data_IF_706563036218
#
_entry.id   IF_706563036218
#
_cell.length_a   1.000
_cell.length_b   1.000
_cell.length_c   1.000
_cell.angle_alpha   90.00
_cell.angle_beta   90.00
_cell.angle_gamma   90.00
#
_symmetry.space_group_name_H-M   'P 1'
#
loop_
_entity.id
_entity.type
_entity.pdbx_description
1 polymer ?
#
# COMPACT_ATOMS: atom_id res chain seq x y z
N UNK A 1 20.60 -28.06 -0.81
CA UNK A 1 19.91 -26.83 -0.37
C UNK A 1 18.96 -27.30 0.60
N UNK A 2 18.44 -26.92 1.54
CA UNK A 2 17.91 -27.22 2.70
C UNK A 2 17.53 -26.00 3.06
N UNK A 3 16.34 -25.69 3.39
CA UNK A 3 15.68 -24.70 3.50
C UNK A 3 15.12 -24.75 5.41
N UNK A 4 16.26 -24.10 5.77
CA UNK A 4 16.04 -23.89 7.35
C UNK A 4 15.52 -23.24 8.18
N UNK A 5 14.46 -23.01 9.15
CA UNK A 5 13.97 -22.21 9.48
C UNK A 5 13.62 -22.28 11.33
N UNK A 6 14.53 -21.53 11.83
CA UNK A 6 13.82 -21.63 13.76
C UNK A 6 13.24 -20.88 14.00
N UNK A 7 12.51 -21.27 14.76
CA UNK A 7 11.25 -20.24 15.32
C UNK A 7 11.10 -20.52 16.55
N UNK A 8 11.68 -19.81 17.45
CA UNK A 8 11.12 -19.84 18.88
C UNK A 8 9.97 -19.25 19.34
N UNK A 9 9.29 -20.53 19.50
CA UNK A 9 7.85 -20.20 20.13
C UNK A 9 7.88 -20.16 21.70
N UNK A 10 7.67 -18.73 22.10
CA UNK A 10 7.97 -17.87 23.49
C UNK A 10 9.28 -17.38 23.98
N UNK A 11 9.38 -16.52 23.82
CA UNK A 11 10.36 -16.34 24.97
C UNK A 11 11.83 -15.33 24.05
N UNK A 12 11.74 -14.41 23.09
CA UNK A 12 12.87 -13.56 23.72
C UNK A 12 13.99 -13.40 22.58
N UNK A 13 13.87 -14.28 21.38
CA UNK A 13 14.57 -14.35 20.36
C UNK A 13 14.65 -13.87 19.43
N UNK A 14 15.82 -13.06 18.63
CA UNK A 14 15.24 -12.39 17.23
C UNK A 14 15.43 -13.42 16.23
N UNK A 15 13.82 -13.24 14.92
CA UNK A 15 13.74 -13.65 13.55
C UNK A 15 14.82 -13.55 12.72
N UNK A 16 15.33 -14.69 12.43
CA UNK A 16 16.60 -14.71 11.33
C UNK A 16 15.70 -14.99 10.37
N UNK A 17 14.98 -14.34 9.05
CA UNK A 17 14.06 -14.67 8.05
C UNK A 17 15.37 -15.17 6.58
N UNK A 18 15.88 -16.50 7.29
CA UNK A 18 16.84 -16.96 5.91
C UNK A 18 16.62 -17.98 5.17
N UNK A 19 16.93 -18.14 3.96
CA UNK A 19 17.12 -19.45 3.08
C UNK A 19 18.63 -19.99 3.10
N UNK A 20 18.61 -20.95 3.46
CA UNK A 20 20.04 -21.78 3.52
C UNK A 20 19.66 -22.82 2.30
N UNK A 21 20.97 -21.82 0.91
CA UNK A 21 21.27 -22.78 0.10
C UNK A 21 23.28 -23.26 0.00
N UNK A 22 23.56 -24.29 0.28
CA UNK A 22 24.33 -24.62 0.79
C UNK A 22 25.55 -24.12 1.13
N UNK A 23 25.16 -23.89 2.80
CA UNK A 23 25.39 -23.70 4.06
C UNK A 23 25.74 -21.88 3.74
N UNK A 24 25.19 -21.58 3.18
CA UNK A 24 25.14 -20.07 3.00
C UNK A 24 23.66 -19.39 2.80
N UNK A 25 23.45 -18.73 3.89
CA UNK A 25 21.90 -17.66 4.15
C UNK A 25 21.94 -16.39 3.20
N UNK A 26 20.80 -16.82 2.66
CA UNK A 26 20.35 -15.80 1.67
C UNK A 26 18.75 -15.25 2.41
N UNK A 27 18.84 -13.63 2.68
CA UNK A 27 17.76 -12.90 3.18
C UNK A 27 16.17 -12.98 2.87
N UNK A 28 15.00 -13.00 3.28
CA UNK A 28 14.04 -13.49 2.54
C UNK A 28 13.12 -11.87 2.97
N UNK A 29 12.04 -11.35 1.79
CA UNK A 29 11.36 -10.00 2.13
C UNK A 29 10.99 -10.09 3.39
N UNK A 30 11.47 -8.86 4.29
CA UNK A 30 10.25 -8.64 5.44
C UNK A 30 8.95 -8.46 5.11
N UNK A 31 8.63 -7.55 3.53
CA UNK A 31 7.73 -7.43 3.33
C UNK A 31 6.30 -9.03 2.81
N UNK A 32 6.51 -9.64 2.86
CA UNK A 32 6.37 -11.13 2.76
C UNK A 32 5.70 -11.71 4.30
N UNK A 33 6.40 -11.13 5.17
CA UNK A 33 5.94 -11.78 6.98
C UNK A 33 5.36 -10.33 7.27
N UNK A 34 3.90 -10.58 8.30
CA UNK A 34 3.55 -10.07 8.62
C UNK A 34 4.21 -9.66 10.51
N UNK A 35 5.31 -8.74 10.32
CA UNK A 35 5.86 -8.28 11.49
C UNK A 35 6.93 -9.45 12.31
N UNK A 36 7.66 -9.16 12.13
CA UNK A 36 9.32 -8.64 13.18
C UNK A 36 10.22 -7.93 12.64
N UNK A 37 11.01 -7.70 14.16
CA UNK A 37 12.49 -6.95 13.42
C UNK A 37 13.39 -7.99 14.03
N UNK A 38 14.36 -7.38 13.11
CA UNK A 38 15.98 -6.83 13.57
C UNK A 38 17.16 -7.14 12.17
N UNK A 39 17.65 -5.42 12.34
CA UNK A 39 19.48 -5.41 11.61
C UNK A 39 19.52 -6.17 10.69
N UNK A 40 20.62 -5.58 9.63
CA UNK A 40 21.22 -5.94 8.56
C UNK A 40 23.08 -6.17 8.35
N UNK A 41 23.06 -7.15 7.82
CA UNK A 41 24.65 -6.95 6.83
C UNK A 41 24.52 -7.87 5.38
N UNK A 42 24.47 -7.04 4.67
CA UNK A 42 23.95 -7.48 3.26
C UNK A 42 25.27 -8.25 2.50
N UNK A 43 25.22 -9.14 1.27
CA UNK A 43 25.99 -9.64 0.42
C UNK A 43 24.88 -8.84 -0.50
N UNK A 44 26.29 -8.24 -1.73
CA UNK A 44 26.08 -6.84 -2.64
C UNK A 44 25.40 -7.43 -3.85
N UNK A 45 24.96 -8.47 -4.35
CA UNK A 45 24.23 -8.78 -5.99
C UNK A 45 22.86 -9.60 -6.08
N UNK A 46 22.11 -8.54 -5.77
CA UNK A 46 20.82 -8.71 -5.85
C UNK A 46 19.85 -7.94 -6.34
N UNK A 47 19.39 -8.69 -7.92
CA UNK A 47 18.26 -7.56 -8.30
C UNK A 47 16.54 -7.71 -7.61
N UNK A 48 15.62 -7.06 -7.37
CA UNK A 48 14.26 -7.35 -7.39
C UNK A 48 14.13 -6.82 -7.75
N UNK A 49 12.51 -7.80 -8.22
CA UNK A 49 11.16 -7.20 -8.82
C UNK A 49 9.66 -7.39 -8.48
N UNK A 50 8.90 -6.84 -8.32
CA UNK A 50 7.85 -7.22 -7.50
C UNK A 50 6.64 -7.33 -8.82
N UNK A 51 6.23 -8.11 -9.15
CA UNK A 51 4.66 -8.32 -10.17
C UNK A 51 3.47 -8.63 -9.38
N UNK A 52 2.43 -8.31 -9.79
CA UNK A 52 0.91 -8.64 -9.10
C UNK A 52 1.00 -9.86 -10.22
N UNK A 53 0.09 -11.04 -9.64
CA UNK A 53 -0.46 -12.23 -10.55
C UNK A 53 -1.44 -12.74 -10.19
N UNK A 54 -2.26 -13.50 -10.72
CA UNK A 54 -3.98 -14.28 -10.15
C UNK A 54 -3.68 -14.71 -8.95
N UNK A 55 -2.35 -15.02 -8.73
CA UNK A 55 -2.32 -16.00 -6.90
C UNK A 55 -1.81 -14.76 -6.04
N UNK A 56 -1.74 -13.51 -6.43
CA UNK A 56 -0.97 -12.52 -5.22
C UNK A 56 0.22 -11.64 -5.52
N UNK A 57 1.03 -11.12 -4.64
CA UNK A 57 1.97 -10.53 -4.70
C UNK A 57 2.96 -11.82 -4.85
N UNK A 58 3.54 -11.60 -6.33
CA UNK A 58 5.25 -12.42 -6.54
C UNK A 58 6.04 -11.14 -6.68
N UNK A 59 6.69 -11.65 -5.61
CA UNK A 59 8.53 -10.96 -5.02
C UNK A 59 9.06 -11.44 -6.24
N UNK A 60 9.81 -11.70 -7.05
CA UNK A 60 11.22 -11.74 -7.56
C UNK A 60 12.76 -11.47 -7.54
N UNK A 61 13.59 -12.64 -7.07
CA UNK A 61 14.88 -12.11 -6.57
C UNK A 61 15.43 -12.94 -7.50
N UNK A 62 16.54 -12.33 -7.97
CA UNK A 62 17.61 -12.88 -9.05
C UNK A 62 18.80 -12.96 -7.96
N UNK A 63 19.43 -14.66 -7.63
CA UNK A 63 20.73 -14.80 -6.65
C UNK A 63 21.82 -15.60 -7.71
N UNK A 64 22.81 -14.85 -7.77
CA UNK A 64 24.08 -15.54 -8.19
C UNK A 64 24.46 -16.85 -7.14
N UNK A 65 24.62 -18.35 -7.32
CA UNK A 65 25.15 -19.40 -6.42
C UNK A 65 26.12 -19.87 -7.47
N UNK A 66 27.20 -20.00 -6.84
CA UNK A 66 28.58 -21.13 -7.33
C UNK A 66 28.35 -21.02 -8.83
N UNK A 67 28.14 -19.61 -9.38
CA UNK A 67 28.58 -19.45 -11.01
C UNK A 67 27.06 -19.89 -12.22
N UNK A 68 26.17 -19.81 -11.24
CA UNK A 68 24.85 -19.96 -12.02
C UNK A 68 23.92 -18.97 -11.39
N UNK A 69 22.76 -18.70 -12.17
CA UNK A 69 21.59 -17.84 -11.73
C UNK A 69 20.50 -18.56 -11.03
N UNK A 70 19.92 -18.25 -10.25
CA UNK A 70 18.83 -19.23 -9.34
C UNK A 70 17.94 -17.43 -9.36
N UNK A 71 16.11 -17.67 -9.77
CA UNK A 71 14.86 -16.88 -9.85
C UNK A 71 14.15 -17.34 -8.74
N UNK A 72 14.03 -17.15 -8.03
CA UNK A 72 13.18 -17.02 -6.57
C UNK A 72 11.95 -16.03 -6.62
N UNK A 73 10.43 -16.91 -6.90
CA UNK A 73 9.61 -16.40 -6.51
C UNK A 73 8.67 -16.71 -5.84
N UNK A 74 8.39 -15.74 -4.93
CA UNK A 74 7.68 -15.80 -3.74
C UNK A 74 5.75 -15.32 -3.84
N UNK A 75 5.17 -16.23 -3.32
CA UNK A 75 3.55 -16.25 -3.58
C UNK A 75 3.22 -15.86 -2.29
N UNK A 76 1.89 -15.24 -1.77
CA UNK A 76 1.36 -15.11 -0.61
C UNK A 76 -0.25 -15.54 -1.17
N UNK A 77 -0.71 -16.07 -0.19
CA UNK A 77 -2.00 -16.76 0.01
C UNK A 77 -2.69 -17.12 0.98
N UNK A 78 -3.84 -15.95 1.68
CA UNK A 78 -4.60 -16.01 2.38
C UNK A 78 -5.55 -17.29 2.65
N UNK A 79 -5.11 -18.12 3.49
CA UNK A 79 -6.04 -19.51 3.71
C UNK A 79 -7.33 -18.99 4.47
N UNK A 80 -6.98 -18.07 5.99
CA UNK A 80 -8.70 -17.65 6.21
C UNK A 80 -7.85 -15.88 7.06
N UNK A 81 -8.74 -15.55 7.75
CA UNK A 81 -8.37 -13.78 8.28
C UNK A 81 -7.34 -14.19 8.94
N UNK A 82 -6.75 -15.62 9.69
CA UNK A 82 -5.53 -15.05 10.82
C UNK A 82 -4.58 -16.37 10.12
N UNK A 83 -4.85 -16.82 8.86
CA UNK A 83 -3.57 -17.67 8.07
C UNK A 83 -3.45 -17.46 6.52
N UNK A 84 -2.16 -17.21 6.58
CA UNK A 84 -1.88 -16.85 4.96
C UNK A 84 -0.26 -17.84 4.85
N UNK A 85 -0.61 -18.13 3.87
CA UNK A 85 0.91 -19.53 3.39
C UNK A 85 1.60 -18.23 2.39
N UNK A 86 2.74 -18.70 2.99
CA UNK A 86 3.85 -18.27 1.97
C UNK A 86 4.18 -19.32 1.13
N UNK A 87 4.40 -19.05 -0.30
CA UNK A 87 5.19 -20.31 -1.39
C UNK A 87 5.95 -19.58 -1.54
N UNK A 88 7.36 -20.68 -2.02
CA UNK A 88 8.61 -20.10 -2.46
C UNK A 88 9.13 -20.99 -3.35
N UNK A 89 9.06 -20.42 -4.65
CA UNK A 89 9.55 -21.26 -6.00
C UNK A 89 11.09 -20.93 -6.43
N UNK A 90 12.14 -21.98 -6.72
CA UNK A 90 13.10 -21.54 -7.34
C UNK A 90 13.29 -22.35 -8.06
N UNK A 91 13.93 -21.74 -9.41
CA UNK A 91 14.61 -22.07 -10.67
C UNK A 91 16.20 -22.05 -10.98
N UNK A 92 16.43 -22.53 -11.10
CA UNK A 92 17.66 -22.25 -11.75
C UNK A 92 17.70 -21.98 -13.41
N UNK A 93 18.16 -20.50 -13.74
CA UNK A 93 18.21 -20.08 -14.83
C UNK A 93 19.58 -20.69 -15.96
N UNK A 94 19.26 -21.68 -16.84
CA UNK A 94 20.29 -22.21 -17.56
C UNK A 94 20.65 -21.00 -18.26
N UNK A 95 21.57 -21.67 -19.35
CA UNK A 95 22.54 -21.15 -20.13
C UNK A 95 21.89 -20.65 -21.46
N UNK A 96 21.18 -21.23 -21.59
CA UNK A 96 19.80 -21.04 -22.99
C UNK A 96 18.62 -20.46 -22.57
N UNK A 97 18.71 -19.36 -21.13
CA UNK A 97 17.45 -19.01 -20.81
C UNK A 97 16.42 -19.25 -20.27
N UNK A 98 16.39 -21.00 -20.15
CA UNK A 98 15.42 -21.73 -19.64
C UNK A 98 15.57 -21.66 -18.10
N UNK A 99 14.15 -22.15 -17.46
CA UNK A 99 14.12 -22.22 -16.00
C UNK A 99 13.94 -23.66 -15.45
N UNK A 100 14.52 -24.25 -14.93
CA UNK A 100 14.28 -25.27 -14.45
C UNK A 100 13.87 -25.38 -12.84
N UNK A 101 12.64 -25.38 -12.37
CA UNK A 101 12.20 -25.82 -11.12
C UNK A 101 13.43 -26.90 -10.05
N UNK A 102 13.98 -26.05 -9.20
CA UNK A 102 15.01 -26.72 -8.39
C UNK A 102 14.75 -27.08 -7.06
N UNK A 103 13.28 -26.19 -6.37
CA UNK A 103 12.85 -26.17 -5.36
C UNK A 103 11.62 -25.51 -5.25
N UNK A 104 10.22 -26.45 -4.06
CA UNK A 104 9.41 -25.82 -4.01
C UNK A 104 9.27 -26.28 -2.35
N UNK A 105 8.87 -24.70 -1.82
CA UNK A 105 8.25 -25.04 -0.17
C UNK A 105 6.99 -24.46 -0.33
N UNK A 106 6.31 -24.56 0.50
CA UNK A 106 4.80 -24.55 0.72
C UNK A 106 5.10 -24.41 2.30
N UNK A 107 4.83 -22.64 3.09
CA UNK A 107 4.80 -22.60 4.43
C UNK A 107 3.58 -22.05 5.14
N UNK A 108 3.40 -22.04 6.41
CA UNK A 108 2.16 -21.24 6.78
C UNK A 108 3.09 -20.25 7.89
N UNK A 109 2.57 -19.25 7.35
CA UNK A 109 3.12 -18.12 8.51
C UNK A 109 1.70 -17.30 8.88
N UNK A 110 2.29 -17.35 10.74
CA UNK A 110 1.54 -15.88 11.08
C UNK A 110 -0.02 -16.29 11.14
N UNK A 111 -0.24 -15.92 12.61
CA UNK A 111 -1.83 -15.41 12.93
C UNK A 111 -1.39 -14.23 13.06
N UNK A 112 -2.32 -13.34 12.09
CA UNK A 112 -2.26 -12.26 11.83
C UNK A 112 -3.14 -11.53 13.23
N UNK A 113 -2.87 -10.92 14.13
CA UNK A 113 -3.94 -10.44 15.22
C UNK A 113 -5.17 -10.04 14.82
N UNK A 114 -5.90 -10.64 14.38
CA UNK A 114 -7.12 -10.30 13.86
C UNK A 114 -7.88 -9.14 14.72
N UNK A 115 -8.08 -8.29 14.50
CA UNK A 115 -9.13 -7.22 15.51
C UNK A 115 -10.29 -7.38 15.37
N UNK A 116 -11.64 -8.05 15.74
CA UNK A 116 -12.98 -8.09 14.92
C UNK A 116 -13.62 -6.93 15.26
N UNK A 117 -13.27 -6.41 16.07
CA UNK A 117 -13.84 -4.47 16.21
C UNK A 117 -12.75 -3.71 16.38
N UNK A 118 -13.43 -2.67 15.14
CA UNK A 118 -11.59 -1.56 15.23
C UNK A 118 -12.60 0.22 15.08
N UNK A 119 -11.90 0.79 15.57
CA UNK A 119 -12.78 2.06 15.13
C UNK A 119 -12.22 2.62 14.30
N UNK A 120 -13.33 3.30 12.93
CA UNK A 120 -12.17 4.10 11.97
C UNK A 120 -13.10 5.46 12.14
N UNK A 121 -12.55 6.53 11.52
CA UNK A 121 -12.66 8.19 11.51
C UNK A 121 -12.72 8.51 10.14
N UNK A 122 -13.13 9.29 9.47
CA UNK A 122 -13.14 9.88 8.44
C UNK A 122 -13.08 11.69 8.99
N UNK A 123 -11.75 12.29 8.60
CA UNK A 123 -11.60 13.82 8.86
C UNK A 123 -11.79 14.49 7.77
N UNK A 124 -12.71 15.06 7.50
CA UNK A 124 -12.87 16.21 6.63
C UNK A 124 -12.49 17.54 6.83
N UNK A 125 -11.66 18.14 5.74
CA UNK A 125 -11.31 19.72 6.24
C UNK A 125 -10.56 19.82 4.30
N UNK A 126 -10.30 21.26 4.41
CA UNK A 126 -9.93 21.88 2.88
C UNK A 126 -8.50 22.00 3.51
N UNK A 127 -7.55 21.53 2.34
CA UNK A 127 -6.40 21.83 1.88
C UNK A 127 -5.97 23.23 1.28
N UNK A 128 -4.99 24.08 1.77
CA UNK A 128 -4.38 24.93 1.01
C UNK A 128 -3.23 25.07 0.70
N UNK A 129 -3.00 26.15 -0.40
CA UNK A 129 -1.24 26.31 -0.55
C UNK A 129 -0.15 26.17 0.04
N UNK A 130 -0.39 25.81 1.34
CA UNK A 130 0.70 25.68 2.34
C UNK A 130 1.05 24.14 2.69
N UNK A 131 1.67 23.37 2.19
CA UNK A 131 2.01 21.95 2.49
C UNK A 131 2.86 21.82 4.25
N UNK A 132 2.91 23.06 4.62
CA UNK A 132 3.60 22.80 6.24
C UNK A 132 2.25 23.00 7.31
N UNK A 133 1.16 23.96 6.35
CA UNK A 133 0.00 23.88 7.06
C UNK A 133 -0.48 22.73 7.10
N UNK A 134 -1.05 22.33 5.73
CA UNK A 134 -1.90 20.86 5.87
C UNK A 134 -1.55 19.67 6.68
N UNK A 135 -0.09 19.82 6.65
CA UNK A 135 0.40 18.63 6.99
C UNK A 135 0.12 18.28 9.00
N UNK A 136 0.21 19.79 9.39
CA UNK A 136 0.04 20.20 10.75
C UNK A 136 -1.99 19.98 10.87
N UNK A 137 -2.52 20.17 10.06
CA UNK A 137 -3.94 20.40 9.82
C UNK A 137 -4.53 18.07 9.78
N UNK A 138 -3.78 17.89 8.55
CA UNK A 138 -3.96 16.29 9.05
C UNK A 138 -3.15 15.51 10.40
N UNK A 139 -2.45 16.15 10.67
CA UNK A 139 -1.73 15.56 11.98
C UNK A 139 -3.16 15.92 13.14
N UNK A 140 -3.55 17.07 13.15
CA UNK A 140 -4.17 17.42 14.10
C UNK A 140 -5.65 16.69 14.29
N UNK A 141 -6.10 16.36 12.80
CA UNK A 141 -7.35 15.37 13.13
C UNK A 141 -6.97 13.64 13.20
N UNK A 142 -5.62 13.54 13.09
CA UNK A 142 -5.19 12.56 13.37
C UNK A 142 -5.21 12.28 15.16
N UNK A 143 -4.60 13.42 15.58
CA UNK A 143 -4.48 13.26 17.08
C UNK A 143 -6.36 13.53 17.40
N UNK A 144 -7.12 14.15 17.11
CA UNK A 144 -8.24 13.96 17.38
C UNK A 144 -9.22 12.56 17.81
N UNK A 145 -9.01 12.09 16.05
CA UNK A 145 -9.17 10.90 15.96
C UNK A 145 -8.78 9.55 17.29
N UNK A 146 -7.41 9.79 17.53
CA UNK A 146 -6.63 8.17 18.08
C UNK A 146 -7.49 8.95 19.46
N UNK A 147 -7.21 10.11 20.19
CA UNK A 147 -7.88 10.76 21.27
C UNK A 147 -9.60 10.13 21.82
N UNK A 148 -9.80 9.86 20.44
CA UNK A 148 -11.09 9.24 20.72
C UNK A 148 -11.12 7.56 20.07
N UNK A 149 -9.69 7.01 20.23
CA UNK A 149 -9.81 5.25 20.27
C UNK A 149 -9.93 5.21 18.74
N UNK A 150 -9.80 5.82 17.90
CA UNK A 150 -9.72 5.20 16.43
C UNK A 150 -8.18 4.76 16.29
N UNK A 151 -8.40 3.06 15.54
CA UNK A 151 -7.45 2.60 14.63
C UNK A 151 -7.19 2.95 13.66
N UNK A 152 -7.58 3.61 12.89
CA UNK A 152 -7.84 3.80 11.56
C UNK A 152 -8.43 5.17 11.27
N UNK A 153 -7.36 6.38 10.19
CA UNK A 153 -8.02 7.54 9.89
C UNK A 153 -8.40 7.40 8.38
N UNK A 154 -9.40 7.67 7.87
CA UNK A 154 -9.49 8.44 6.60
C UNK A 154 -8.87 9.57 5.77
N UNK A 155 -7.84 10.34 5.15
CA UNK A 155 -8.01 11.85 4.95
C UNK A 155 -8.15 12.10 3.46
N UNK A 156 -8.63 13.54 3.24
CA UNK A 156 -9.42 13.64 1.84
C UNK A 156 -8.57 13.54 0.60
N UNK A 157 -8.63 13.34 -0.53
CA UNK A 157 -7.78 13.44 -1.76
C UNK A 157 -6.67 14.16 -2.15
N UNK A 158 -6.84 15.47 -1.98
CA UNK A 158 -6.06 16.38 -1.79
C UNK A 158 -5.36 17.31 -0.42
N UNK A 159 -5.07 16.33 0.66
CA UNK A 159 -4.70 16.03 1.57
C UNK A 159 -2.99 16.84 1.40
N UNK A 160 -2.18 16.86 0.76
CA UNK A 160 -1.31 17.96 0.29
C UNK A 160 -1.07 19.15 0.08
N UNK A 161 -2.28 19.48 -0.58
CA UNK A 161 -2.23 21.00 -1.47
C UNK A 161 -3.69 20.82 -2.17
N UNK A 162 -3.77 22.26 -2.55
CA UNK A 162 -4.74 22.72 -3.37
C UNK A 162 -4.37 22.66 -4.59
N UNK A 163 -4.83 22.29 -5.74
CA UNK A 163 -4.78 22.11 -7.23
C UNK A 163 -4.52 22.97 -7.76
N UNK A 164 -4.30 24.82 -8.10
CA UNK A 164 -3.93 25.51 -8.39
C UNK A 164 -2.61 25.21 -8.97
N UNK A 165 -2.39 24.70 -10.03
CA UNK A 165 -1.66 24.20 -10.95
C UNK A 165 -1.71 24.81 -12.14
N UNK A 166 -1.27 26.18 -12.37
CA UNK A 166 -1.70 27.12 -13.58
C UNK A 166 -0.48 28.02 -13.93
N UNK A 167 -0.06 27.98 -14.77
CA UNK A 167 1.09 29.13 -15.57
C UNK A 167 0.35 29.79 -16.62
N UNK A 168 0.53 31.41 -16.78
CA UNK A 168 0.47 32.23 -17.74
C UNK A 168 -1.42 31.92 -17.93
N UNK A 169 -2.18 31.48 -16.94
CA UNK A 169 -3.94 31.86 -16.82
C UNK A 169 -4.08 29.86 -16.93
N UNK A 170 -3.33 29.55 -17.71
CA UNK A 170 -3.50 27.58 -18.46
C UNK A 170 -3.09 26.61 -17.54
N UNK A 171 -3.86 25.51 -16.94
CA UNK A 171 -3.29 24.45 -16.82
C UNK A 171 -1.59 23.85 -16.92
N UNK A 172 -0.69 23.68 -16.22
CA UNK A 172 0.60 23.57 -16.26
C UNK A 172 0.81 21.92 -15.63
N UNK A 173 1.12 20.86 -16.47
CA UNK A 173 1.62 19.67 -15.90
C UNK A 173 2.77 20.24 -15.25
N UNK A 174 4.16 20.90 -15.79
CA UNK A 174 4.99 21.26 -15.37
C UNK A 174 5.51 21.55 -14.25
N UNK A 175 4.08 22.57 -13.47
CA UNK A 175 4.19 22.89 -11.96
C UNK A 175 3.54 22.22 -11.31
N UNK A 176 2.33 20.92 -11.83
CA UNK A 176 1.92 20.27 -11.01
C UNK A 176 3.18 19.79 -10.76
N UNK A 177 3.79 18.62 -11.80
CA UNK A 177 4.96 18.03 -11.38
C UNK A 177 5.41 18.64 -10.15
N UNK A 178 6.22 19.86 -10.21
CA UNK A 178 7.40 20.20 -9.15
C UNK A 178 6.70 20.86 -7.80
N UNK A 179 5.36 21.34 -7.69
CA UNK A 179 4.38 21.01 -6.81
C UNK A 179 4.16 19.33 -6.25
N UNK A 180 4.18 18.61 -6.57
CA UNK A 180 3.64 17.21 -6.26
C UNK A 180 4.40 17.31 -5.27
N UNK A 181 4.17 15.82 -4.58
CA UNK A 181 4.56 15.19 -3.61
C UNK A 181 5.65 13.92 -3.72
N UNK A 182 6.85 13.30 -2.87
CA UNK A 182 7.21 11.81 -3.44
C UNK A 182 6.95 11.22 -1.88
N UNK A 183 7.01 10.07 -2.06
CA UNK A 183 6.91 8.92 -1.20
C UNK A 183 7.89 9.73 -0.06
N UNK A 184 9.25 10.28 -0.26
CA UNK A 184 9.92 10.51 1.11
C UNK A 184 9.98 12.35 0.91
N UNK A 185 9.31 13.00 0.58
CA UNK A 185 9.05 14.33 0.77
C UNK A 185 8.86 14.47 1.95
N UNK A 186 8.18 15.79 2.18
CA UNK A 186 8.46 16.70 3.73
C UNK A 186 7.06 15.86 4.47
N UNK A 187 5.75 16.10 3.17
CA UNK A 187 4.43 16.32 3.85
C UNK A 187 4.28 14.31 4.54
N UNK A 188 4.71 13.49 3.45
CA UNK A 188 4.49 11.99 3.89
C UNK A 188 5.45 11.80 4.91
N UNK A 189 6.78 12.18 4.62
CA UNK A 189 7.73 11.90 5.92
C UNK A 189 6.99 12.51 7.38
N UNK A 190 6.22 13.12 7.26
CA UNK A 190 5.40 13.87 9.07
C UNK A 190 4.25 12.79 8.99
N UNK A 191 3.74 12.46 8.30
CA UNK A 191 2.50 11.62 8.04
C UNK A 191 2.91 10.05 8.68
N UNK A 192 4.12 9.29 8.43
CA UNK A 192 4.80 8.40 8.64
C UNK A 192 4.98 8.79 10.07
N UNK A 193 5.70 9.60 10.68
CA UNK A 193 6.16 9.90 11.90
C UNK A 193 4.84 9.98 12.60
N UNK A 194 3.83 10.71 12.09
CA UNK A 194 2.28 10.98 13.14
C UNK A 194 1.59 9.37 13.11
N UNK A 195 2.16 8.83 12.39
CA UNK A 195 1.27 7.39 12.55
C UNK A 195 2.02 6.39 13.42
N UNK A 196 3.42 6.84 13.37
CA UNK A 196 4.34 5.69 14.29
C UNK A 196 4.37 6.25 16.05
N UNK A 197 3.86 7.75 16.01
CA UNK A 197 3.49 8.49 17.42
C UNK A 197 2.48 7.83 17.34
N UNK A 198 1.31 8.18 17.13
CA UNK A 198 -0.31 7.82 17.19
C UNK A 198 -0.74 6.56 17.98
N UNK A 199 0.52 5.03 16.56
CA UNK A 199 0.03 3.50 16.41
C UNK A 199 -1.15 3.67 16.05
N UNK A 200 -1.50 4.23 14.97
CA UNK A 200 -3.21 4.55 13.97
C UNK A 200 -2.68 4.00 12.61
N UNK A 201 -3.47 3.63 11.75
CA UNK A 201 -3.49 3.31 10.42
C UNK A 201 -4.05 4.64 9.91
N UNK A 202 -3.54 4.89 8.90
CA UNK A 202 -4.28 6.18 7.36
C UNK A 202 -4.49 6.01 6.75
N UNK A 203 -5.28 6.13 5.85
CA UNK A 203 -5.31 6.07 4.23
C UNK A 203 -5.45 7.91 3.99
N UNK A 204 -4.68 8.61 3.02
CA UNK A 204 -4.24 10.05 2.59
C UNK A 204 -4.14 10.10 1.45
N UNK A 205 -5.02 10.98 0.78
CA UNK A 205 -4.56 11.49 -0.55
C UNK A 205 -3.67 12.47 -0.81
N UNK A 206 -3.09 12.10 -1.91
CA UNK A 206 -1.59 13.12 -2.35
C UNK A 206 -1.72 13.51 -3.82
N UNK A 207 -1.15 14.60 -3.83
CA UNK A 207 -0.84 14.87 -5.52
C UNK A 207 0.58 14.09 -5.81
N UNK A 208 0.95 12.68 -6.55
CA UNK A 208 2.43 11.92 -6.27
C UNK A 208 2.85 12.20 -7.62
N UNK A 209 4.24 12.24 -7.27
CA UNK A 209 5.06 12.45 -8.67
C UNK A 209 4.92 11.20 -9.46
N UNK A 210 4.98 11.38 -10.28
CA UNK A 210 5.16 9.83 -11.34
C UNK A 210 6.84 10.04 -11.55
N UNK A 211 7.19 8.83 -12.12
CA UNK A 211 8.60 8.73 -12.43
C UNK A 211 9.59 9.13 -13.55
N UNK A 212 8.30 9.61 -13.91
CA UNK A 212 8.82 10.22 -15.62
C UNK A 212 8.21 12.05 -15.46
N UNK A 213 9.01 13.46 -15.60
CA UNK A 213 8.42 14.42 -15.51
C UNK A 213 7.78 15.06 -17.27
N UNK A 214 6.59 14.97 -17.18
CA UNK A 214 5.91 15.72 -16.28
C UNK A 214 4.92 14.77 -15.60
N UNK A 215 4.74 13.64 -15.52
CA UNK A 215 4.07 12.64 -14.89
C UNK A 215 3.51 12.99 -13.24
N UNK A 216 2.34 13.19 -12.61
CA UNK A 216 1.77 13.03 -11.87
C UNK A 216 0.48 12.21 -11.73
N UNK A 217 0.32 12.21 -10.41
CA UNK A 217 -0.43 10.58 -10.50
C UNK A 217 -1.78 11.27 -8.80
N UNK A 218 -3.11 11.19 -9.14
CA UNK A 218 -3.82 11.50 -7.71
C UNK A 218 -3.54 10.31 -7.02
N UNK A 219 -3.10 10.20 -5.80
CA UNK A 219 -2.44 8.89 -5.28
C UNK A 219 -3.47 8.92 -3.39
N UNK A 220 -4.19 7.52 -3.24
CA UNK A 220 -4.08 7.36 -1.86
C UNK A 220 -3.08 6.33 -1.40
N UNK A 221 -2.13 6.84 -0.50
CA UNK A 221 -1.33 6.34 0.61
C UNK A 221 -2.09 5.55 1.61
N UNK A 222 -1.54 4.34 1.89
CA UNK A 222 -2.08 3.70 3.17
C UNK A 222 -0.52 3.36 4.07
N UNK A 223 -0.72 3.86 5.00
CA UNK A 223 0.74 3.84 6.02
C UNK A 223 0.42 3.21 7.55
N UNK A 224 1.09 2.36 7.92
CA UNK A 224 0.85 1.66 8.99
C UNK A 224 1.08 2.09 10.76
N UNK A 225 0.98 1.65 11.47
CA UNK A 225 0.55 2.02 12.87
C UNK A 225 2.70 2.13 13.58
N UNK A 226 3.24 1.19 12.66
CA UNK A 226 4.74 1.64 13.07
C UNK A 226 5.49 2.83 11.77
N UNK A 227 4.34 3.37 11.06
CA UNK A 227 5.11 4.45 10.42
C UNK A 227 5.67 3.79 8.95
N UNK A 228 5.34 2.81 8.79
CA UNK A 228 5.87 1.92 7.18
C UNK A 228 4.66 1.94 6.35
N UNK A 229 4.95 2.30 5.17
CA UNK A 229 4.14 2.53 4.12
C UNK A 229 3.85 1.35 3.89
N UNK A 230 2.35 0.95 3.87
CA UNK A 230 1.81 -0.39 3.47
C UNK A 230 1.38 -0.24 1.91
N UNK A 231 0.87 1.05 1.24
CA UNK A 231 0.74 0.82 -0.11
C UNK A 231 0.64 1.61 -0.40
N UNK A 232 0.54 2.47 -2.15
CA UNK A 232 0.02 3.10 -2.69
C UNK A 232 -0.75 2.90 -4.15
N UNK A 233 -2.31 3.49 -4.23
CA UNK A 233 -3.28 3.41 -5.21
C UNK A 233 -3.15 4.80 -5.92
N UNK A 234 -3.04 4.49 -6.97
CA UNK A 234 -3.20 5.69 -8.28
C UNK A 234 -4.30 5.74 -8.49
N UNK A 235 -5.32 7.03 -8.78
CA UNK A 235 -7.15 7.40 -9.39
C UNK A 235 -6.34 6.59 -10.43
N UNK A 236 -7.73 5.42 -10.67
CA UNK A 236 -7.89 5.23 -12.19
C UNK A 236 -8.99 5.86 -13.29
N UNK A 237 -9.96 6.18 -12.48
CA UNK A 237 -10.87 7.10 -13.50
C UNK A 237 -10.54 8.79 -12.66
N UNK A 238 -10.20 9.25 -13.85
CA UNK A 238 -9.53 10.94 -13.73
C UNK A 238 -11.20 11.37 -13.77
N UNK A 239 -11.62 12.90 -13.50
CA UNK A 239 -12.87 13.48 -13.69
C UNK A 239 -12.57 15.09 -13.81
N UNK A 240 -13.19 15.62 -15.03
CA UNK A 240 -13.49 16.57 -15.47
C UNK A 240 -11.83 17.44 -15.46
N UNK A 241 -11.23 18.40 -14.89
CA UNK A 241 -10.09 19.16 -15.68
C UNK A 241 -9.17 18.41 -15.08
N UNK A 242 -9.13 17.09 -14.45
CA UNK A 242 -7.96 16.31 -13.77
C UNK A 242 -7.20 16.07 -15.08
N UNK A 243 -7.56 15.00 -16.34
CA UNK A 243 -7.38 14.93 -17.27
C UNK A 243 -6.33 16.15 -17.84
N UNK A 244 -5.96 17.74 -17.33
CA UNK A 244 -5.40 18.39 -18.15
C UNK A 244 -3.74 18.48 -17.30
N UNK A 245 -3.86 17.55 -16.05
CA UNK A 245 -3.20 18.15 -14.84
C UNK A 245 -2.29 16.56 -14.11
N UNK A 246 -2.87 15.31 -14.70
CA UNK A 246 -2.65 14.33 -14.08
C UNK A 246 -2.54 12.98 -15.25
N UNK A 247 -1.91 11.72 -14.57
CA UNK A 247 -2.38 10.86 -15.07
C UNK A 247 -2.63 9.43 -14.59
N UNK A 248 -3.78 8.90 -15.32
CA UNK A 248 -4.37 8.05 -14.28
C UNK A 248 -3.56 6.51 -14.13
N UNK A 249 -3.99 5.95 -12.75
CA UNK A 249 -2.84 4.97 -12.48
C UNK A 249 -2.82 3.69 -13.85
N UNK A 250 -2.45 3.00 -13.78
CA UNK A 250 -2.27 1.55 -14.76
C UNK A 250 -2.18 0.44 -13.94
N UNK A 251 -1.51 0.52 -12.65
CA UNK A 251 -1.36 -0.82 -11.73
C UNK A 251 -2.82 -1.57 -11.53
N UNK A 252 -2.70 -2.81 -11.17
CA UNK A 252 -3.90 -3.92 -10.68
C UNK A 252 -4.23 -2.79 -9.15
N UNK A 253 -5.15 -3.00 -9.22
CA UNK A 253 -6.03 -2.68 -7.55
C UNK A 253 -5.56 -3.92 -6.85
N UNK A 254 -5.57 -3.43 -5.90
CA UNK A 254 -5.02 -3.66 -4.61
C UNK A 254 -5.64 -4.10 -2.88
N UNK A 255 -5.67 -5.05 -2.33
CA UNK A 255 -6.39 -5.47 -1.06
C UNK A 255 -4.88 -5.29 -0.13
N UNK A 256 -5.35 -4.97 1.06
CA UNK A 256 -4.08 -5.19 2.28
C UNK A 256 -4.85 -5.22 3.20
N UNK A 257 -4.09 -6.65 3.35
CA UNK A 257 -4.18 -7.50 4.57
C UNK A 257 -3.37 -6.39 5.84
N UNK A 258 -4.60 -6.65 7.08
CA UNK A 258 -4.20 -6.00 8.06
C UNK A 258 -4.87 -6.48 9.48
N UNK A 259 -4.31 -6.22 10.51
CA UNK A 259 -4.82 -6.22 11.97
C UNK A 259 -6.53 -5.58 11.78
N UNK A 260 -7.16 -4.74 11.11
CA UNK A 260 -8.00 -4.34 11.01
C UNK A 260 -9.17 -5.52 9.70
N UNK A 261 -8.35 -6.59 8.96
CA UNK A 261 -9.22 -6.85 8.47
C UNK A 261 -8.28 -6.45 7.02
N UNK A 262 -9.37 -6.74 5.87
CA UNK A 262 -8.83 -6.03 4.70
C UNK A 262 -8.93 -5.01 3.99
N UNK A 263 -8.51 -4.53 3.51
CA UNK A 263 -8.46 -2.76 3.44
C UNK A 263 -7.92 -2.45 1.55
N UNK A 264 -9.24 -2.43 1.20
CA UNK A 264 -9.07 -1.40 -0.05
C UNK A 264 -8.97 0.03 -0.23
N UNK A 265 -7.78 0.58 -1.50
CA UNK A 265 -8.16 1.93 -1.43
C UNK A 265 -8.80 2.44 -2.58
N UNK A 266 -9.95 3.17 -2.52
CA UNK A 266 -10.74 4.51 -3.44
C UNK A 266 -10.49 5.92 -3.52
N UNK A 267 -10.22 6.58 -4.61
CA UNK A 267 -10.09 7.16 -4.90
C UNK A 267 -11.14 8.04 -5.64
N UNK A 268 -11.93 9.37 -5.17
CA UNK A 268 -13.22 9.81 -5.50
C UNK A 268 -13.96 9.16 -6.12
N UNK A 269 -13.66 9.70 -8.15
CA UNK A 269 -14.24 9.49 -8.87
C UNK A 269 -13.97 7.87 -9.47
N UNK A 270 -13.25 6.82 -8.83
CA UNK A 270 -13.31 5.71 -8.71
C UNK A 270 -14.45 5.05 -8.07
N UNK A 271 -14.92 5.61 -6.75
CA UNK A 271 -16.10 5.55 -6.35
C UNK A 271 -17.35 5.84 -7.00
N UNK A 272 -17.67 6.05 -7.93
CA UNK A 272 -18.27 6.44 -8.99
C UNK A 272 -18.63 5.63 -9.96
N UNK A 273 -17.44 5.07 -10.36
CA UNK A 273 -17.88 3.82 -10.85
C UNK A 273 -17.89 2.52 -10.75
N UNK A 274 -19.05 1.75 -10.83
CA UNK A 274 -19.04 0.41 -10.26
C UNK A 274 -17.79 -0.34 -10.10
N UNK A 275 -17.19 -0.69 -11.18
CA UNK A 275 -15.88 -1.58 -11.73
C UNK A 275 -14.78 -1.26 -10.31
N UNK A 276 -14.75 -0.47 -9.98
CA UNK A 276 -13.63 -0.37 -9.14
C UNK A 276 -14.05 -1.06 -7.80
N UNK A 277 -14.67 -0.33 -7.41
CA UNK A 277 -15.36 -0.94 -5.60
C UNK A 277 -15.71 -3.16 -5.76
N UNK A 278 -16.51 -2.96 -7.13
CA UNK A 278 -16.44 -4.28 -7.17
C UNK A 278 -15.16 -5.13 -7.11
N UNK A 279 -14.18 -5.00 -8.31
CA UNK A 279 -12.90 -5.65 -8.21
C UNK A 279 -12.46 -5.59 -6.87
N UNK A 280 -12.34 -4.67 -6.38
CA UNK A 280 -11.90 -4.79 -4.73
C UNK A 280 -12.48 -5.60 -3.81
N UNK A 281 -13.98 -5.70 -4.09
CA UNK A 281 -14.63 -6.38 -3.22
C UNK A 281 -14.21 -7.92 -3.62
N UNK A 282 -14.42 -8.55 -4.54
CA UNK A 282 -14.22 -9.88 -5.74
C UNK A 282 -12.64 -10.53 -5.37
N UNK A 283 -11.77 -9.46 -4.95
CA UNK A 283 -10.54 -9.33 -4.31
C UNK A 283 -10.33 -9.85 -2.89
N UNK A 284 -11.63 -9.52 -2.25
CA UNK A 284 -12.01 -9.80 -1.03
C UNK A 284 -11.64 -8.42 0.34
N UNK A 285 -11.61 -7.46 -0.33
CA UNK A 285 -12.05 -6.42 0.31
C UNK A 285 -12.99 -6.33 1.23
N UNK A 286 -12.43 -6.17 2.62
CA UNK A 286 -14.01 -6.14 3.56
C UNK A 286 -14.55 -4.38 3.95
N UNK A 287 -13.45 -3.33 3.87
CA UNK A 287 -12.89 -1.97 3.99
C UNK A 287 -12.83 -1.45 3.05
N UNK A 288 -13.48 -0.20 1.97
CA UNK A 288 -12.96 0.43 1.11
C UNK A 288 -13.13 1.63 1.98
N UNK A 289 -11.90 2.16 1.76
CA UNK A 289 -11.28 3.45 2.11
C UNK A 289 -10.46 4.78 0.96
N UNK A 290 -11.92 5.58 1.01
CA UNK A 290 -11.91 6.24 0.17
C UNK A 290 -11.65 7.76 0.36
N UNK A 291 -10.57 8.34 -0.25
CA UNK A 291 -10.11 9.66 -0.16
C UNK A 291 -11.05 10.79 -1.16
N UNK A 292 -11.52 11.67 -1.08
CA UNK A 292 -12.32 12.12 -1.95
C UNK A 292 -12.08 13.98 -1.74
N UNK A 293 -12.63 14.72 -2.39
CA UNK A 293 -12.63 15.73 -3.01
C UNK A 293 -13.62 16.18 -4.32
N UNK A 294 -14.83 15.51 -3.33
CA UNK A 294 -15.78 15.82 -4.45
C UNK A 294 -16.91 17.01 -4.25
N UNK A 295 -17.29 17.34 -5.19
CA UNK A 295 -18.65 18.48 -4.80
C UNK A 295 -19.85 18.05 -5.04
N UNK A 296 -20.07 17.04 -5.47
CA UNK A 296 -21.45 16.55 -6.01
C UNK A 296 -21.79 15.57 -4.63
N UNK A 297 -23.36 16.29 -4.42
CA UNK A 297 -23.95 15.63 -2.96
C UNK A 297 -24.28 14.30 -3.37
N UNK A 298 -24.70 13.97 -4.26
CA UNK A 298 -24.78 12.68 -4.82
C UNK A 298 -23.67 11.22 -4.38
N UNK A 299 -22.51 11.67 -4.21
CA UNK A 299 -21.19 11.11 -3.26
C UNK A 299 -21.66 10.79 -1.68
N UNK A 300 -22.07 11.37 -1.10
CA UNK A 300 -22.66 10.83 0.28
C UNK A 300 -23.36 10.10 0.24
N UNK A 301 -24.72 10.43 -0.71
CA UNK A 301 -25.86 10.05 -0.62
C UNK A 301 -26.33 8.82 -1.55
N UNK A 302 -26.17 8.72 -2.77
CA UNK A 302 -26.14 7.78 -3.74
C UNK A 302 -24.69 6.95 -3.48
N UNK A 303 -23.84 7.38 -4.44
CA UNK A 303 -22.79 6.66 -4.69
C UNK A 303 -21.63 5.79 -3.52
N UNK A 304 -21.30 6.03 -2.35
CA UNK A 304 -20.71 5.45 -1.31
C UNK A 304 -21.54 4.64 -0.50
N UNK A 305 -23.31 4.50 -0.31
CA UNK A 305 -24.29 3.86 0.32
C UNK A 305 -23.92 2.84 -0.39
N UNK A 306 -24.32 3.21 -1.94
CA UNK A 306 -24.65 2.13 -3.13
C UNK A 306 -23.17 0.98 -3.31
N UNK A 307 -21.91 1.32 -3.18
CA UNK A 307 -21.09 0.66 -3.15
C UNK A 307 -20.96 -0.23 -2.18
N UNK A 308 -20.89 0.16 -0.93
CA UNK A 308 -21.41 -0.68 0.44
C UNK A 308 -22.22 -1.49 -0.04
N UNK A 309 -23.53 -1.39 -0.18
CA UNK A 309 -24.56 -2.22 0.11
C UNK A 309 -24.20 -3.17 -1.69
N UNK A 310 -23.94 -2.66 -2.68
CA UNK A 310 -23.98 -3.67 -3.55
C UNK A 310 -22.73 -4.91 -3.57
N UNK A 311 -21.56 -4.57 -2.86
CA UNK A 311 -20.43 -5.52 -2.47
C UNK A 311 -20.66 -5.99 -0.99
N UNK A 312 -21.50 -6.02 0.01
CA UNK A 312 -21.40 -6.41 1.16
C UNK A 312 -20.41 -5.46 1.84
N UNK A 313 -19.84 -4.39 1.88
CA UNK A 313 -18.34 -4.09 2.64
C UNK A 313 -18.84 -2.94 3.41
N UNK A 314 -17.85 -2.36 4.38
CA UNK A 314 -17.72 -1.36 5.04
C UNK A 314 -17.08 -0.45 3.93
N UNK A 315 -17.77 1.22 3.94
CA UNK A 315 -17.13 2.20 3.46
C UNK A 315 -16.64 3.57 3.99
N UNK A 316 -15.83 4.13 4.19
CA UNK A 316 -15.48 5.01 5.08
C UNK A 316 -14.56 6.01 4.08
N UNK A 317 -15.31 7.26 4.12
CA UNK A 317 -15.18 8.46 3.03
C UNK A 317 -14.60 9.28 3.70
N UNK A 318 -13.64 10.04 3.26
CA UNK A 318 -13.31 11.30 3.41
C UNK A 318 -13.27 12.27 2.82
N UNK A 319 -13.85 13.54 2.79
CA UNK A 319 -14.15 14.43 1.96
C UNK A 319 -13.45 15.97 2.00
N UNK A 320 -12.93 16.54 1.12
CA UNK A 320 -12.19 17.79 1.12
C UNK A 320 -13.37 18.98 1.11
#
# INVERSE_FOLDING_TARGET
>A
ITIVHQLPWRHGAQCEYTLEMDGQYHPIPRKLFGTARSSWKVNTEATWMHQFDERGLVAMQKIPCKGKSHMLRYWRTMLSINEIQVSVHMSEILENGEEKEVAHTKRFFQRIPFKPRFTAAAAQFFSGMDVEENLRTCIHWMRAARAKGADLVVLPENSNRDRAYFADGKPSREMCYDKAETLDGAFVAGLKRACQELGIWLAVGVDLRGAVRPAVHIASLLIRPDGELEGVAKKHVLWDYEYTLFEPGNEPYQVFDTELGRLGLLICADGIVPEAARVLSLMGAQVLLNSLNSRGPDEMRVHIPLRAIENGVWHVASNS
#
